data_IF_787538223851
#
_entry.id   IF_787538223851
#
_cell.length_a   1.000
_cell.length_b   1.000
_cell.length_c   1.000
_cell.angle_alpha   90.00
_cell.angle_beta   90.00
_cell.angle_gamma   90.00
#
_symmetry.space_group_name_H-M   'P 1'
#
loop_
_entity.id
_entity.type
_entity.pdbx_description
1 polymer ?
#
# COMPACT_ATOMS: atom_id res chain seq x y z
N UNK A 1 -8.47 -22.05 6.15
CA UNK A 1 -8.48 -20.38 5.33
C UNK A 1 -7.25 -21.30 4.38
N UNK A 2 -7.33 -21.08 3.30
CA UNK A 2 -6.05 -21.87 2.21
C UNK A 2 -4.97 -20.86 2.50
N UNK A 3 -3.88 -21.16 2.82
CA UNK A 3 -2.95 -20.67 3.01
C UNK A 3 -2.47 -20.13 1.54
N UNK A 4 -2.42 -20.02 0.79
CA UNK A 4 -1.91 -19.49 -0.72
C UNK A 4 -2.55 -18.55 -0.46
N UNK A 5 -3.65 -18.09 -0.46
CA UNK A 5 -3.79 -16.87 -0.64
C UNK A 5 -3.32 -15.49 -0.07
N UNK A 6 -2.49 -15.88 1.48
CA UNK A 6 -1.67 -14.83 2.16
C UNK A 6 -0.41 -14.84 1.59
N UNK A 7 0.00 -16.18 1.56
CA UNK A 7 1.74 -15.85 0.60
C UNK A 7 1.26 -15.59 -0.53
N UNK A 8 0.69 -15.19 -1.47
CA UNK A 8 0.48 -14.54 -2.21
C UNK A 8 0.56 -13.26 -2.08
N UNK A 9 -0.64 -12.56 -1.28
CA UNK A 9 -0.25 -11.48 -0.89
C UNK A 9 0.70 -10.56 0.03
N UNK A 10 1.57 -11.16 0.70
CA UNK A 10 2.79 -11.53 1.34
C UNK A 10 3.69 -11.09 0.54
N UNK A 11 3.97 -11.50 -0.75
CA UNK A 11 4.66 -11.77 -1.69
C UNK A 11 4.91 -10.49 -2.56
N UNK A 12 3.29 -10.24 -2.95
CA UNK A 12 2.94 -8.92 -3.29
C UNK A 12 3.40 -8.05 -3.28
N UNK A 13 3.15 -7.76 -1.85
CA UNK A 13 3.51 -6.65 -0.77
C UNK A 13 5.08 -6.60 -0.55
N UNK A 14 5.72 -7.17 -0.59
CA UNK A 14 7.22 -7.23 -0.22
C UNK A 14 7.94 -7.01 -2.00
N UNK A 15 7.56 -7.23 -2.70
CA UNK A 15 7.50 -6.90 -4.25
C UNK A 15 7.75 -5.66 -4.40
N UNK A 16 6.09 -4.91 -3.85
CA UNK A 16 5.74 -3.58 -4.54
C UNK A 16 6.09 -2.41 -3.15
N UNK A 17 6.69 -3.12 -2.06
CA UNK A 17 7.79 -2.31 -1.33
C UNK A 17 9.05 -1.92 -1.31
N UNK A 18 9.66 -3.50 -2.24
CA UNK A 18 10.79 -3.35 -2.63
C UNK A 18 10.87 -1.89 -3.95
N UNK A 19 9.79 -2.69 -4.68
CA UNK A 19 10.30 -1.89 -5.73
C UNK A 19 10.54 -0.09 -5.14
N UNK A 20 9.02 0.60 -4.32
CA UNK A 20 8.79 1.98 -3.80
C UNK A 20 10.43 1.91 -3.11
N UNK A 21 11.26 1.54 -2.91
CA UNK A 21 12.37 2.19 -1.88
C UNK A 21 13.09 1.66 -3.13
N UNK A 22 13.25 0.82 -3.71
CA UNK A 22 14.51 1.52 -5.05
C UNK A 22 14.38 2.62 -6.12
N UNK A 23 13.09 2.71 -6.03
CA UNK A 23 12.69 3.92 -6.80
C UNK A 23 13.15 5.14 -5.91
N UNK A 24 12.79 5.37 -4.27
CA UNK A 24 13.11 6.46 -3.74
C UNK A 24 14.85 6.64 -3.75
N UNK A 25 15.50 4.88 -3.58
CA UNK A 25 17.07 5.50 -3.54
C UNK A 25 17.81 6.16 -4.71
N UNK A 26 17.02 5.49 -5.75
CA UNK A 26 17.41 6.27 -7.23
C UNK A 26 17.02 7.98 -7.34
N UNK A 27 16.17 8.46 -6.69
CA UNK A 27 15.89 9.78 -6.53
C UNK A 27 15.12 9.35 -8.04
N UNK A 28 14.26 8.93 -8.26
CA UNK A 28 13.06 8.73 -9.33
C UNK A 28 11.87 9.16 -8.85
N UNK A 29 11.44 8.60 -7.64
CA UNK A 29 10.37 8.79 -6.67
C UNK A 29 10.54 9.47 -5.61
N UNK A 30 10.35 10.72 -5.11
CA UNK A 30 10.90 11.26 -3.65
C UNK A 30 9.72 10.66 -2.82
N UNK A 31 10.00 10.62 -1.24
CA UNK A 31 9.72 9.94 -0.59
C UNK A 31 8.03 10.79 -0.25
N UNK A 32 7.83 11.98 -1.09
CA UNK A 32 6.22 12.80 -1.10
C UNK A 32 6.26 12.22 -1.82
N UNK A 33 6.48 11.73 -3.13
CA UNK A 33 5.36 11.38 -3.95
C UNK A 33 5.14 9.81 -3.50
N UNK A 34 5.78 9.26 -3.09
CA UNK A 34 5.29 7.95 -2.84
C UNK A 34 4.29 7.70 -1.53
N UNK A 35 4.21 8.68 -0.57
CA UNK A 35 3.48 8.56 0.23
C UNK A 35 2.27 9.30 -0.29
N UNK A 36 2.05 10.56 -1.40
CA UNK A 36 1.14 11.10 -2.12
C UNK A 36 0.25 10.05 -2.65
N UNK A 37 1.09 8.90 -3.54
CA UNK A 37 0.32 7.75 -4.08
C UNK A 37 -0.06 7.08 -3.34
N UNK A 38 0.69 6.35 -1.91
CA UNK A 38 -0.35 5.68 -1.00
C UNK A 38 -1.39 6.58 -0.95
N UNK A 39 -1.51 7.26 -0.30
CA UNK A 39 -2.97 8.43 0.43
C UNK A 39 -3.65 8.40 -0.99
N UNK A 40 -3.28 8.46 -1.84
CA UNK A 40 -4.52 8.69 -3.16
C UNK A 40 -4.95 7.61 -3.56
N UNK A 41 -4.38 6.16 -3.31
CA UNK A 41 -4.91 4.39 -3.31
C UNK A 41 -5.47 4.65 -2.11
N UNK A 42 -5.07 4.82 -1.13
CA UNK A 42 -6.10 4.50 0.33
C UNK A 42 -7.62 5.22 0.18
N UNK A 43 -7.70 6.86 0.08
CA UNK A 43 -8.56 7.79 -0.53
C UNK A 43 -9.47 7.06 -1.15
N UNK A 44 -8.95 6.48 -2.78
CA UNK A 44 -9.50 5.87 -3.63
C UNK A 44 -10.65 4.58 -3.05
N UNK A 45 -10.16 3.60 -2.00
CA UNK A 45 -10.47 2.64 -1.93
C UNK A 45 -11.68 3.06 -0.48
N UNK A 46 -11.18 4.10 0.36
CA UNK A 46 -12.17 4.36 1.22
C UNK A 46 -13.61 4.91 0.32
N UNK A 47 -13.54 5.80 -0.73
CA UNK A 47 -14.76 6.28 -1.70
C UNK A 47 -15.38 5.09 -2.35
N UNK A 48 -14.59 4.33 -2.49
CA UNK A 48 -15.85 2.93 -3.19
C UNK A 48 -16.39 2.05 -2.33
N UNK A 49 -15.63 2.23 -0.93
CA UNK A 49 -16.50 1.60 -0.05
C UNK A 49 -18.02 1.80 0.04
N UNK A 50 -18.57 3.76 -0.36
CA UNK A 50 -19.55 4.11 -0.67
C UNK A 50 -20.41 3.82 -1.47
N UNK A 51 -19.76 3.20 -2.74
CA UNK A 51 -20.21 4.06 -3.90
C UNK A 51 -20.91 2.19 -4.45
N UNK A 52 -20.24 0.98 -4.55
CA UNK A 52 -20.65 -0.48 -4.98
C UNK A 52 -19.45 -1.68 -4.78
N UNK A 53 -20.01 -2.49 -4.25
CA UNK A 53 -18.53 -3.44 -4.01
C UNK A 53 -18.46 -4.19 -2.62
N UNK A 54 -17.51 -4.97 -1.67
CA UNK A 54 -17.52 -5.28 -0.57
C UNK A 54 -16.80 -4.18 -0.01
N UNK A 55 -17.59 -3.35 0.60
CA UNK A 55 -17.47 -2.23 1.68
C UNK A 55 -16.30 -2.66 2.86
N UNK A 56 -16.43 -3.99 3.04
CA UNK A 56 -15.53 -4.16 4.66
C UNK A 56 -14.16 -4.31 3.63
N UNK A 57 -14.23 -5.39 2.22
CA UNK A 57 -12.68 -5.41 1.74
C UNK A 57 -12.27 -3.98 1.61
N UNK A 58 -12.72 -3.03 1.13
CA UNK A 58 -12.15 -1.39 0.75
C UNK A 58 -11.89 -1.21 1.92
N UNK A 59 -12.69 -0.73 2.88
CA UNK A 59 -12.11 -0.38 4.30
C UNK A 59 -10.87 -1.04 4.90
N UNK A 60 -10.69 -2.52 4.82
CA UNK A 60 -9.56 -3.48 5.32
C UNK A 60 -8.10 -2.69 4.42
N UNK A 61 -8.47 -2.33 3.00
CA UNK A 61 -7.43 -2.43 2.47
C UNK A 61 -6.78 -1.20 2.11
N UNK A 62 -7.83 0.20 2.52
CA UNK A 62 -7.47 1.27 2.75
C UNK A 62 -6.63 1.28 4.21
N UNK A 63 -7.46 1.05 5.22
CA UNK A 63 -6.20 0.47 6.57
C UNK A 63 -5.05 -0.17 6.64
N UNK A 64 -4.85 -1.42 5.40
CA UNK A 64 -3.73 -1.58 5.23
C UNK A 64 -2.74 -0.75 4.80
N UNK A 65 -3.29 -0.24 3.60
CA UNK A 65 -2.03 1.07 3.14
C UNK A 65 -1.80 2.65 3.95
N UNK A 66 -2.91 2.44 4.77
CA UNK A 66 -2.38 3.71 6.24
C UNK A 66 -1.28 3.01 7.31
N UNK A 67 -1.58 1.51 6.94
CA UNK A 67 -0.25 1.25 8.00
C UNK A 67 1.21 0.78 7.60
N UNK A 68 0.99 1.00 6.10
CA UNK A 68 2.29 1.11 5.34
C UNK A 68 2.94 2.16 5.30
N UNK A 69 2.33 2.98 5.24
CA UNK A 69 2.93 4.59 5.14
C UNK A 69 3.12 4.70 6.57
N UNK A 70 2.69 4.24 8.04
CA UNK A 70 3.10 4.65 9.27
C UNK A 70 3.83 3.55 9.73
N UNK A 71 4.42 2.15 9.27
CA UNK A 71 5.33 1.58 9.48
C UNK A 71 6.64 2.18 8.72
N UNK A 72 6.33 3.16 7.54
CA UNK A 72 7.60 3.40 7.06
C UNK A 72 8.52 2.29 5.84
N UNK A 73 7.68 0.96 5.58
CA UNK A 73 8.46 0.20 5.33
C UNK A 73 8.58 0.55 3.60
N UNK A 74 8.20 1.48 2.88
CA UNK A 74 8.10 2.03 1.69
C UNK A 74 9.26 2.76 1.13
N UNK A 75 9.90 3.30 2.37
CA UNK A 75 10.82 4.08 2.22
C UNK A 75 12.13 4.33 3.13
N UNK A 76 13.45 4.41 2.56
CA UNK A 76 14.48 4.11 3.63
C UNK A 76 14.66 5.46 4.48
N UNK A 77 13.67 4.87 5.94
CA UNK A 77 14.43 6.38 7.42
C UNK A 77 15.43 5.42 8.39
N UNK A 78 15.86 6.77 8.58
CA UNK A 78 17.44 6.15 9.30
C UNK A 78 17.11 5.77 10.42
#
# INVERSE_FOLDING_TARGET
>A
MPLHSDVAGQAALAICESLLLALNDRKILPEREIIGILQDAAAAHDNAADGSGDPSMHRAVAQLIEKIITSGNSVRRP
#
